data_IF_129995223988
#
_entry.id   IF_129995223988
#
_cell.length_a   1.000
_cell.length_b   1.000
_cell.length_c   1.000
_cell.angle_alpha   90.00
_cell.angle_beta   90.00
_cell.angle_gamma   90.00
#
_symmetry.space_group_name_H-M   'P 1'
#
loop_
_entity.id
_entity.type
_entity.pdbx_description
1 polymer ?
#
# COMPACT_ATOMS: atom_id res chain seq x y z
N UNK A 1 32.45 -27.32 -15.71
CA UNK A 1 32.77 -25.77 -14.82
C UNK A 1 31.40 -24.93 -15.15
N UNK A 2 30.70 -23.92 -14.58
CA UNK A 2 30.69 -24.16 -13.02
C UNK A 2 28.55 -24.14 -13.22
N UNK A 3 28.23 -25.34 -12.93
CA UNK A 3 26.86 -25.03 -12.59
C UNK A 3 26.39 -24.97 -11.19
N UNK A 4 26.63 -23.63 -11.01
CA UNK A 4 26.57 -22.81 -9.65
C UNK A 4 25.94 -21.50 -9.47
N UNK A 5 24.86 -20.71 -10.04
CA UNK A 5 24.15 -19.59 -9.38
C UNK A 5 22.89 -19.85 -9.57
N UNK A 6 22.32 -20.67 -10.25
CA UNK A 6 20.57 -20.80 -10.16
C UNK A 6 19.87 -21.19 -8.98
N UNK A 7 20.44 -21.55 -8.23
CA UNK A 7 19.65 -22.16 -6.80
C UNK A 7 19.77 -21.08 -5.60
N UNK A 8 18.95 -19.97 -5.40
CA UNK A 8 19.10 -19.44 -4.35
C UNK A 8 18.33 -18.43 -4.52
N UNK A 9 16.81 -18.10 -5.84
CA UNK A 9 16.28 -17.25 -5.24
C UNK A 9 14.47 -17.74 -5.53
N UNK A 10 14.57 -19.17 -4.59
CA UNK A 10 13.67 -19.74 -4.85
C UNK A 10 12.37 -19.76 -3.55
N UNK A 11 13.28 -19.25 -2.16
CA UNK A 11 12.72 -18.98 -0.95
C UNK A 11 11.80 -18.01 -0.73
N UNK A 12 11.80 -17.04 -1.46
CA UNK A 12 10.43 -16.16 -1.23
C UNK A 12 9.42 -15.58 -2.50
N UNK A 13 8.85 -16.75 -3.05
CA UNK A 13 7.01 -16.13 -3.25
C UNK A 13 6.45 -16.44 -3.28
N UNK A 14 6.07 -15.49 -2.35
CA UNK A 14 4.41 -15.20 -2.24
C UNK A 14 3.13 -15.25 -2.60
N UNK A 15 2.49 -15.53 -2.05
CA UNK A 15 1.03 -15.62 -2.94
C UNK A 15 0.31 -14.26 -2.60
N UNK A 16 -0.15 -14.16 -3.90
CA UNK A 16 -0.96 -12.62 -3.93
C UNK A 16 -1.45 -12.26 -2.34
N UNK A 17 -2.50 -12.99 -2.10
CA UNK A 17 -3.14 -12.54 -0.47
C UNK A 17 -2.25 -13.45 0.44
N UNK A 18 -1.56 -12.68 1.39
CA UNK A 18 -0.70 -12.92 2.60
C UNK A 18 -1.35 -12.45 3.77
N UNK A 19 -1.72 -13.62 4.24
CA UNK A 19 -2.47 -13.80 5.81
C UNK A 19 -1.58 -13.29 7.08
N UNK A 20 -0.83 -13.37 6.91
CA UNK A 20 0.55 -12.49 8.48
C UNK A 20 1.76 -11.81 7.42
N UNK A 21 2.15 -10.98 8.14
CA UNK A 21 3.69 -10.15 7.92
C UNK A 21 4.82 -11.06 7.67
N UNK A 22 5.50 -10.95 6.69
CA UNK A 22 6.37 -11.83 6.67
C UNK A 22 7.54 -11.07 7.23
N UNK A 23 8.25 -12.18 8.02
CA UNK A 23 9.33 -11.31 8.85
C UNK A 23 10.61 -10.35 8.02
N UNK A 24 10.46 -11.03 6.54
CA UNK A 24 11.66 -10.04 6.33
C UNK A 24 10.99 -8.77 5.89
N UNK A 25 9.75 -8.33 5.78
CA UNK A 25 9.25 -7.25 5.53
C UNK A 25 8.92 -6.33 6.91
N UNK A 26 8.75 -7.04 7.89
CA UNK A 26 9.14 -6.61 9.56
C UNK A 26 10.63 -5.76 9.55
N UNK A 27 11.52 -6.63 8.81
CA UNK A 27 13.32 -6.33 9.28
C UNK A 27 13.44 -5.22 7.68
N UNK A 28 12.70 -4.95 6.91
CA UNK A 28 13.13 -4.49 5.76
C UNK A 28 12.13 -2.71 6.28
N UNK A 29 11.34 -2.59 6.97
CA UNK A 29 10.73 -1.66 7.55
C UNK A 29 11.57 -1.14 8.81
N UNK A 30 12.08 -1.88 9.76
CA UNK A 30 13.07 -1.59 10.46
C UNK A 30 14.02 -0.50 9.90
N UNK A 31 14.64 -1.45 9.01
CA UNK A 31 16.17 -0.87 8.70
C UNK A 31 15.76 0.40 7.76
N UNK A 32 15.03 0.28 6.64
CA UNK A 32 14.80 1.48 5.83
C UNK A 32 13.80 2.53 6.32
N UNK A 33 13.06 2.60 7.08
CA UNK A 33 12.02 3.45 7.71
C UNK A 33 12.42 3.75 8.90
N UNK A 34 13.13 2.53 9.96
CA UNK A 34 13.18 2.63 11.55
C UNK A 34 11.92 2.69 11.92
N UNK A 35 11.05 1.77 11.67
CA UNK A 35 9.70 1.38 11.80
C UNK A 35 10.02 0.71 13.54
N UNK A 36 9.83 1.16 14.70
CA UNK A 36 9.61 0.42 15.72
C UNK A 36 8.32 0.50 16.54
N UNK A 37 7.69 -0.74 17.06
CA UNK A 37 6.56 -0.59 17.79
C UNK A 37 6.03 0.42 18.43
N UNK A 38 7.02 1.27 19.41
CA UNK A 38 6.89 2.78 19.87
C UNK A 38 7.03 3.62 18.78
N UNK A 39 7.67 3.66 18.14
CA UNK A 39 7.04 4.81 17.09
C UNK A 39 6.15 4.82 16.18
N UNK A 40 5.86 3.78 15.91
CA UNK A 40 4.79 3.28 15.20
C UNK A 40 3.32 3.96 16.36
N UNK A 41 3.61 3.32 17.11
CA UNK A 41 2.10 4.10 18.11
C UNK A 41 2.38 5.71 18.48
N UNK A 42 3.06 5.84 18.65
CA UNK A 42 3.56 7.42 18.55
C UNK A 42 3.05 7.93 17.65
N UNK A 43 3.53 7.98 16.06
CA UNK A 43 3.48 8.72 14.97
C UNK A 43 1.84 8.34 15.09
N UNK A 44 0.88 7.27 14.94
CA UNK A 44 -0.09 6.80 14.56
C UNK A 44 -0.89 8.14 15.57
N UNK A 45 -0.25 8.23 16.78
CA UNK A 45 -1.61 9.32 17.86
C UNK A 45 -1.34 10.22 17.35
N UNK A 46 0.26 10.84 17.54
CA UNK A 46 0.18 12.34 16.55
C UNK A 46 -0.82 12.45 15.37
N UNK A 47 -0.59 11.74 14.32
CA UNK A 47 -1.17 12.02 12.55
C UNK A 47 -2.14 11.79 12.82
N UNK A 48 -3.20 10.63 13.92
CA UNK A 48 -4.50 11.58 14.00
C UNK A 48 -5.22 12.62 14.94
N UNK A 49 -3.97 12.93 16.08
CA UNK A 49 -4.22 14.38 16.50
C UNK A 49 -4.10 15.65 15.20
N UNK A 50 -3.28 15.65 14.48
CA UNK A 50 -3.53 16.23 13.81
C UNK A 50 -4.38 16.15 12.40
N UNK A 51 -4.98 15.34 12.53
CA UNK A 51 -6.28 15.07 11.12
C UNK A 51 -7.27 15.78 12.13
N UNK A 52 -7.48 15.26 13.39
CA UNK A 52 -8.68 16.02 14.17
C UNK A 52 -8.87 17.52 13.97
N UNK A 53 -7.21 17.95 13.97
CA UNK A 53 -7.35 19.61 14.31
C UNK A 53 -7.60 20.21 12.37
N UNK A 54 -7.72 19.78 11.69
CA UNK A 54 -7.32 20.01 10.65
C UNK A 54 -9.23 19.75 9.98
N UNK A 55 -9.95 21.36 9.31
CA UNK A 55 -10.88 21.16 9.12
C UNK A 55 -11.33 19.81 7.72
N UNK A 56 -10.39 19.88 6.89
CA UNK A 56 -10.78 18.63 5.80
C UNK A 56 -11.35 17.37 6.20
N UNK A 57 -10.70 16.91 7.08
CA UNK A 57 -10.40 15.68 7.53
C UNK A 57 -10.98 15.70 9.27
N UNK A 58 -11.46 16.34 10.23
CA UNK A 58 -12.22 16.65 11.29
C UNK A 58 -13.38 15.60 11.26
N UNK A 59 -13.80 14.56 12.05
CA UNK A 59 -14.61 14.00 12.04
C UNK A 59 -14.61 12.56 11.42
N UNK A 60 -13.37 12.55 10.47
CA UNK A 60 -13.10 11.36 9.72
C UNK A 60 -12.38 10.41 10.49
N UNK A 61 -12.75 9.17 10.69
CA UNK A 61 -12.58 7.77 11.60
C UNK A 61 -11.42 7.43 11.11
N UNK A 62 -10.18 7.19 10.61
CA UNK A 62 -9.07 6.46 10.27
C UNK A 62 -8.97 5.28 10.81
N UNK A 63 -9.02 3.68 10.21
CA UNK A 63 -7.73 2.94 10.81
C UNK A 63 -6.79 2.83 10.86
N UNK A 64 -6.09 2.42 11.43
CA UNK A 64 -4.87 2.46 11.92
C UNK A 64 -3.41 1.57 11.23
N UNK A 65 -4.41 0.99 10.27
CA UNK A 65 -3.73 0.04 8.87
C UNK A 65 -3.68 0.86 7.47
N UNK A 66 -4.42 1.98 7.47
CA UNK A 66 -4.30 2.89 6.67
C UNK A 66 -3.57 4.57 7.08
N UNK A 67 -3.40 4.44 7.86
CA UNK A 67 -2.38 5.40 8.64
C UNK A 67 -1.11 4.95 8.62
N UNK A 68 -0.79 3.75 8.98
CA UNK A 68 -0.02 3.36 8.46
C UNK A 68 0.78 3.17 7.27
N UNK A 69 -0.21 2.84 6.48
CA UNK A 69 0.22 3.08 4.93
C UNK A 69 0.76 4.42 4.34
N UNK A 70 0.28 5.37 4.85
CA UNK A 70 1.29 6.46 4.45
C UNK A 70 2.00 7.27 5.67
N UNK A 71 1.80 6.63 6.65
CA UNK A 71 3.38 7.17 7.45
C UNK A 71 4.52 5.96 6.54
N UNK A 72 4.46 4.99 6.46
CA UNK A 72 5.29 4.43 5.73
C UNK A 72 5.99 4.83 4.33
N UNK A 73 4.86 4.93 3.29
CA UNK A 73 5.02 5.90 2.05
C UNK A 73 5.58 7.05 2.47
N UNK A 74 5.64 7.62 3.21
CA UNK A 74 6.40 9.18 3.38
C UNK A 74 7.64 8.87 4.71
N UNK A 75 7.81 7.84 4.72
CA UNK A 75 8.91 7.38 5.68
C UNK A 75 9.35 7.97 6.72
N UNK A 76 7.89 8.00 7.38
CA UNK A 76 7.40 8.71 8.78
C UNK A 76 7.22 9.94 8.62
N UNK A 77 7.88 11.13 7.89
CA UNK A 77 8.28 12.46 7.84
C UNK A 77 6.22 12.71 8.07
N UNK A 78 6.53 13.47 9.57
CA UNK A 78 4.74 13.49 9.83
C UNK A 78 3.79 14.78 8.53
N UNK A 79 4.91 15.29 8.44
CA UNK A 79 3.97 16.76 7.63
C UNK A 79 3.37 16.29 5.97
N UNK A 80 4.78 15.69 5.36
CA UNK A 80 4.13 14.83 4.13
C UNK A 80 3.07 13.67 4.26
N UNK A 81 2.94 12.74 5.65
CA UNK A 81 2.08 11.74 5.55
C UNK A 81 0.60 12.90 5.54
N UNK A 82 0.60 13.44 6.88
CA UNK A 82 -0.68 14.48 7.13
C UNK A 82 -1.22 15.21 5.85
N UNK A 83 -0.27 15.76 4.98
CA UNK A 83 -0.89 16.13 4.13
C UNK A 83 -0.76 15.29 2.81
N UNK A 84 -0.57 14.16 2.82
CA UNK A 84 -1.24 12.96 1.73
C UNK A 84 -2.35 12.41 2.29
N UNK A 85 -2.87 12.46 3.41
CA UNK A 85 -3.98 11.96 3.58
C UNK A 85 -5.20 13.19 3.36
N UNK A 86 -4.81 13.85 3.56
CA UNK A 86 -5.90 15.22 3.53
C UNK A 86 -5.84 15.42 1.79
N UNK A 87 -4.82 14.91 0.72
CA UNK A 87 -5.21 15.22 -0.61
C UNK A 87 -5.94 14.22 -0.92
N UNK A 88 -5.87 13.02 -0.15
CA UNK A 88 -6.64 11.49 -0.30
C UNK A 88 -8.07 11.75 -0.12
N UNK A 89 -8.33 12.18 0.64
CA UNK A 89 -10.20 12.97 1.30
C UNK A 89 -10.39 13.69 0.47
N UNK A 90 -9.31 14.80 -0.34
CA UNK A 90 -9.91 15.74 -0.85
C UNK A 90 -10.34 15.32 -2.44
N UNK A 91 -9.66 14.56 -2.90
CA UNK A 91 -9.89 13.86 -4.00
C UNK A 91 -11.11 12.82 -4.16
N UNK A 92 -10.88 11.61 -3.00
CA UNK A 92 -12.20 11.39 -2.84
C UNK A 92 -13.41 11.96 -2.63
N UNK A 93 -13.36 13.37 -2.07
CA UNK A 93 -14.99 14.12 -2.11
C UNK A 93 -15.42 14.72 -3.05
N UNK A 94 -13.86 15.44 -4.10
CA UNK A 94 -14.27 15.86 -5.35
C UNK A 94 -14.50 14.92 -6.48
N UNK A 95 -13.86 14.21 -6.22
CA UNK A 95 -14.03 13.41 -7.58
C UNK A 95 -14.38 11.96 -7.32
N UNK A 96 -15.17 12.19 -6.44
CA UNK A 96 -15.93 10.99 -5.81
C UNK A 96 -16.30 10.14 -6.98
N UNK A 97 -17.25 10.74 -8.02
CA UNK A 97 -17.29 9.39 -9.32
C UNK A 97 -16.23 8.68 -10.08
N UNK A 98 -14.98 9.04 -9.63
CA UNK A 98 -13.71 8.02 -9.56
C UNK A 98 -13.94 6.76 -8.70
N UNK A 99 -14.41 6.83 -7.79
CA UNK A 99 -14.46 5.45 -6.74
C UNK A 99 -15.74 5.22 -6.41
N UNK A 100 -16.63 5.20 -7.44
CA UNK A 100 -17.78 4.72 -7.56
C UNK A 100 -18.19 3.21 -8.39
N UNK A 101 -18.42 1.91 -7.67
CA UNK A 101 -18.04 0.93 -8.01
C UNK A 101 -18.87 0.93 -9.97
N UNK A 102 -18.12 0.00 -10.55
CA UNK A 102 -18.44 -0.33 -12.15
C UNK A 102 -18.57 -1.47 -11.81
N UNK A 103 -20.28 -1.78 -12.44
CA UNK A 103 -20.79 -2.97 -12.74
C UNK A 103 -19.91 -3.92 -13.01
N UNK A 104 -20.00 -5.39 -12.22
CA UNK A 104 -19.46 -6.41 -12.46
C UNK A 104 -19.27 -6.82 -14.09
N UNK A 105 -20.28 -6.59 -14.77
CA UNK A 105 -20.46 -7.16 -16.35
C UNK A 105 -19.45 -6.10 -17.06
N UNK A 106 -18.72 -5.05 -16.92
CA UNK A 106 -17.71 -4.53 -17.24
C UNK A 106 -16.24 -4.92 -17.26
N UNK A 107 -16.35 -5.93 -16.21
CA UNK A 107 -14.86 -6.44 -15.64
C UNK A 107 -15.18 -7.99 -16.52
N UNK A 108 -15.84 -8.49 -17.20
CA UNK A 108 -15.54 -9.54 -18.18
C UNK A 108 -15.65 -9.19 -19.63
N UNK A 109 -15.72 -7.73 -19.73
CA UNK A 109 -15.24 -7.33 -21.11
C UNK A 109 -13.42 -7.68 -21.37
N UNK A 110 -13.28 -8.28 -22.67
CA UNK A 110 -12.04 -8.30 -22.59
C UNK A 110 -10.94 -6.84 -22.51
N UNK A 111 -11.44 -5.91 -23.20
CA UNK A 111 -11.14 -5.11 -22.51
C UNK A 111 -10.81 -4.53 -21.19
N UNK A 112 -11.86 -4.86 -20.33
CA UNK A 112 -10.88 -4.73 -18.54
C UNK A 112 -9.76 -5.84 -18.51
N UNK A 113 -9.57 -6.90 -19.46
CA UNK A 113 -8.21 -7.62 -19.29
C UNK A 113 -6.53 -6.75 -19.52
N UNK A 114 -6.78 -5.27 -19.71
CA UNK A 114 -5.62 -4.68 -19.96
C UNK A 114 -4.58 -4.21 -18.46
N UNK A 115 -5.34 -4.36 -17.66
CA UNK A 115 -4.25 -4.88 -16.40
C UNK A 115 -4.86 -6.21 -15.93
N UNK A 116 -3.89 -7.00 -15.38
CA UNK A 116 -4.21 -8.62 -14.38
C UNK A 116 -3.32 -8.64 -13.59
N UNK A 117 -3.87 -8.90 -12.30
CA UNK A 117 -2.92 -9.15 -10.77
C UNK A 117 -2.70 -10.56 -11.15
N UNK A 118 -1.16 -10.76 -11.10
CA UNK A 118 -0.47 -11.73 -10.87
C UNK A 118 -0.82 -13.05 -9.49
N UNK A 119 -0.84 -14.38 -9.41
CA UNK A 119 -1.07 -14.56 -8.65
C UNK A 119 0.07 -14.70 -7.64
N UNK A 120 0.84 -14.31 -7.59
CA UNK A 120 2.29 -14.37 -6.60
C UNK A 120 3.02 -12.79 -6.80
N UNK A 121 3.43 -12.58 -5.63
CA UNK A 121 4.13 -11.49 -5.23
C UNK A 121 5.54 -11.43 -6.44
N UNK A 122 6.45 -10.20 -6.60
CA UNK A 122 8.32 -10.60 -6.68
C UNK A 122 8.69 -10.92 -5.31
N UNK A 123 9.79 -11.47 -5.24
CA UNK A 123 10.68 -10.99 -4.13
C UNK A 123 10.66 -10.35 -3.01
N UNK A 124 10.13 -9.13 -3.33
CA UNK A 124 10.56 -7.95 -2.43
C UNK A 124 8.97 -7.59 -1.47
N UNK A 125 8.09 -8.84 -1.75
CA UNK A 125 6.35 -8.63 -1.26
C UNK A 125 5.42 -8.00 -2.05
N UNK A 126 6.09 -7.18 -3.19
CA UNK A 126 5.21 -5.97 -3.51
C UNK A 126 4.49 -7.26 -4.69
N UNK A 127 2.48 -6.47 -4.75
CA UNK A 127 2.09 -7.25 -5.83
C UNK A 127 2.33 -6.84 -7.67
N UNK A 128 2.18 -7.77 -8.58
CA UNK A 128 2.43 -7.27 -9.86
C UNK A 128 1.19 -7.34 -10.53
N UNK A 129 0.94 -6.55 -11.03
CA UNK A 129 0.47 -6.08 -12.49
C UNK A 129 1.20 -6.20 -13.43
N UNK A 130 0.55 -7.20 -14.66
CA UNK A 130 0.84 -7.13 -16.01
C UNK A 130 -0.14 -6.40 -16.90
N UNK A 131 0.43 -5.25 -17.15
CA UNK A 131 -0.08 -4.25 -18.11
C UNK A 131 0.00 -5.38 -19.15
N UNK A 132 -1.00 -5.08 -20.03
CA UNK A 132 -1.29 -5.24 -21.85
C UNK A 132 -1.56 -4.18 -22.37
N UNK A 133 -0.79 -3.27 -22.81
CA UNK A 133 -1.09 -2.13 -23.58
C UNK A 133 -1.58 -2.45 -25.13
N UNK A 134 -2.79 -2.81 -25.80
CA UNK A 134 -2.35 -3.28 -27.50
C UNK A 134 -2.95 -4.59 -27.26
N UNK A 135 -3.22 -4.80 -28.68
CA UNK A 135 -3.68 -6.14 -29.46
C UNK A 135 -2.41 -7.00 -29.62
#
# INVERSE_FOLDING_TARGET
MSSKDMTTKSENILPFHVNSLPKFVVKKCEEELNETPDRKTKALQELRSMLQRNPETRGISFHDDLLAQFLRRNKYRMRDAHQNIQNFVIINRNESYLFKSVSDQYLDLPSSKAHVLLPKRCPDGCTIIQSRLGI
#
